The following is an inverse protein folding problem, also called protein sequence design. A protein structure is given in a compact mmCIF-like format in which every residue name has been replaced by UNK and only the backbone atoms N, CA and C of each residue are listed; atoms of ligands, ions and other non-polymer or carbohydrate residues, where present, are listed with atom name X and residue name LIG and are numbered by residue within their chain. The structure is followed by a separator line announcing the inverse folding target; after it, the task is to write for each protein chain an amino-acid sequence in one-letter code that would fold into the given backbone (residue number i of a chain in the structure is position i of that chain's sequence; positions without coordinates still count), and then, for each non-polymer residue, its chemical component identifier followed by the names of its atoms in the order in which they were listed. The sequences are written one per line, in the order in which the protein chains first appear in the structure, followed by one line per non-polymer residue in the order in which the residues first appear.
data_IF_638442628464
#
_entry.id   IF_638442628464
#
_cell.length_a   1.000
_cell.length_b   1.000
_cell.length_c   1.000
_cell.angle_alpha   90.00
_cell.angle_beta   90.00
_cell.angle_gamma   90.00
#
_symmetry.space_group_name_H-M   'P 1'
#
loop_
_entity.id
_entity.type
_entity.pdbx_description
1 polymer ?
#
# COMPACT_ATOMS: atom_id res chain seq x y z
N UNK A 1 3.96 4.82 -30.79
CA UNK A 1 5.11 3.56 -29.92
C UNK A 1 4.31 3.40 -28.49
N UNK A 2 3.09 3.08 -28.23
CA UNK A 2 2.86 3.09 -26.93
C UNK A 2 3.86 2.70 -25.47
N UNK A 3 4.45 3.66 -25.17
CA UNK A 3 4.64 4.00 -24.07
C UNK A 3 4.76 2.91 -22.92
N UNK A 4 5.28 1.51 -22.48
CA UNK A 4 4.96 0.60 -21.55
C UNK A 4 4.24 2.09 -20.04
N UNK A 5 2.85 1.81 -19.90
CA UNK A 5 2.87 2.73 -18.76
C UNK A 5 2.93 1.81 -17.66
N UNK A 6 3.58 0.84 -17.51
CA UNK A 6 4.20 0.12 -16.05
C UNK A 6 4.90 0.70 -15.28
N UNK A 7 4.41 1.33 -14.15
CA UNK A 7 5.20 1.81 -12.79
C UNK A 7 6.08 -0.07 -12.86
N UNK A 8 7.55 0.96 -12.69
CA UNK A 8 8.27 -0.47 -12.13
C UNK A 8 8.19 -1.27 -11.38
N UNK A 9 7.39 -2.37 -11.16
CA UNK A 9 6.90 -3.16 -10.31
C UNK A 9 5.22 -2.62 -9.63
N UNK A 10 4.82 -2.56 -10.43
CA UNK A 10 3.37 -2.84 -10.51
C UNK A 10 2.80 -3.55 -11.77
N UNK A 11 2.25 -4.81 -11.37
CA UNK A 11 1.03 -5.63 -12.58
C UNK A 11 -0.02 -4.54 -12.93
N UNK A 12 -0.25 -5.09 -14.39
CA UNK A 12 -1.67 -3.99 -14.75
C UNK A 12 -2.80 -3.89 -14.00
N UNK A 13 -2.76 -5.24 -12.94
CA UNK A 13 -4.01 -6.14 -12.18
C UNK A 13 -4.22 -4.55 -11.10
N UNK A 14 -3.11 -4.02 -10.31
CA UNK A 14 -2.96 -2.92 -9.97
C UNK A 14 -3.44 -0.97 -9.98
N UNK A 15 -3.78 -1.36 -11.26
CA UNK A 15 -4.72 -0.17 -11.91
C UNK A 15 -5.87 0.09 -11.78
N UNK A 16 -6.38 -0.26 -10.43
CA UNK A 16 -8.25 -0.14 -10.32
C UNK A 16 -8.59 0.84 -9.26
N UNK A 17 -8.22 1.88 -9.65
CA UNK A 17 -8.88 3.12 -9.07
C UNK A 17 -8.06 4.36 -9.76
N UNK A 18 -9.27 5.52 -8.93
CA UNK A 18 -8.63 6.68 -9.25
C UNK A 18 -6.99 7.32 -9.19
N UNK A 19 -6.69 6.83 -7.90
CA UNK A 19 -5.85 6.78 -6.91
C UNK A 19 -4.78 6.61 -7.71
N UNK A 20 -4.39 5.33 -8.63
CA UNK A 20 -3.67 4.77 -9.06
C UNK A 20 -3.49 5.09 -10.17
N UNK A 21 -4.51 5.93 -11.05
CA UNK A 21 -3.91 6.61 -12.33
C UNK A 21 -3.42 7.75 -12.26
N UNK A 22 -3.91 8.26 -10.64
CA UNK A 22 -3.26 9.83 -10.61
C UNK A 22 -2.00 9.58 -10.20
N UNK A 23 -1.61 8.32 -9.10
CA UNK A 23 0.05 8.22 -8.74
C UNK A 23 0.95 7.74 -10.27
N UNK A 24 0.04 7.49 -10.95
CA UNK A 24 0.73 7.08 -12.29
C UNK A 24 1.29 8.21 -13.57
N UNK A 25 0.26 9.38 -13.43
CA UNK A 25 0.38 10.54 -14.40
C UNK A 25 1.74 11.25 -13.34
N UNK A 26 1.90 11.46 -11.88
CA UNK A 26 2.70 11.87 -11.21
C UNK A 26 4.18 11.56 -10.85
N UNK A 27 4.52 9.91 -11.19
CA UNK A 27 5.15 8.96 -11.17
C UNK A 27 5.79 9.03 -12.99
N UNK A 28 5.32 9.56 -13.62
CA UNK A 28 5.38 9.64 -15.24
C UNK A 28 5.85 11.46 -15.53
N UNK A 29 5.75 11.90 -14.45
CA UNK A 29 6.58 13.29 -14.43
C UNK A 29 5.49 14.12 -15.35
N UNK A 30 4.32 14.39 -15.36
CA UNK A 30 3.03 14.82 -16.23
C UNK A 30 2.40 15.77 -14.76
N UNK A 31 2.37 15.41 -13.87
CA UNK A 31 1.99 16.22 -12.17
C UNK A 31 3.20 16.20 -11.29
N UNK A 32 3.28 17.00 -9.87
CA UNK A 32 4.27 16.51 -9.17
C UNK A 32 4.25 16.13 -8.00
N UNK A 33 2.73 16.37 -7.68
CA UNK A 33 1.58 15.88 -6.43
C UNK A 33 0.17 14.88 -6.91
N UNK A 34 -0.13 14.11 -6.22
CA UNK A 34 -1.75 13.49 -6.18
C UNK A 34 -2.46 14.54 -5.33
N UNK A 35 -3.66 15.14 -5.41
CA UNK A 35 -3.97 15.61 -4.16
C UNK A 35 -5.00 14.44 -3.87
N UNK A 36 -5.22 13.81 -2.90
CA UNK A 36 -6.43 13.16 -2.33
C UNK A 36 -6.58 13.34 -0.55
N UNK A 37 -7.48 12.81 -0.09
CA UNK A 37 -7.77 12.39 1.50
C UNK A 37 -7.42 11.00 1.26
N UNK A 38 -7.43 9.85 0.56
CA UNK A 38 -7.07 8.43 0.72
C UNK A 38 -5.58 8.52 0.50
N UNK A 39 -5.01 7.50 1.38
CA UNK A 39 -3.71 7.62 1.63
C UNK A 39 -3.40 6.06 0.97
N UNK A 40 -3.92 5.58 -0.15
CA UNK A 40 -4.10 4.57 -1.07
C UNK A 40 -2.86 4.71 -2.00
N UNK A 41 -2.71 6.23 -2.33
CA UNK A 41 -1.65 6.72 -3.28
C UNK A 41 -0.73 6.32 -2.88
N UNK A 42 -0.33 6.41 -1.33
CA UNK A 42 1.29 5.88 -0.71
C UNK A 42 1.89 4.59 -1.13
N UNK A 43 0.54 3.38 -1.62
CA UNK A 43 1.55 2.19 -1.91
C UNK A 43 2.05 2.16 -3.15
N UNK A 44 1.27 3.49 -4.21
CA UNK A 44 1.93 3.33 -5.47
C UNK A 44 2.99 4.36 -5.09
N UNK A 45 3.84 4.64 -4.39
CA UNK A 45 5.08 5.57 -4.21
C UNK A 45 4.80 6.77 -4.91
N UNK A 46 3.41 7.22 -5.08
CA UNK A 46 3.28 8.57 -5.38
C UNK A 46 3.52 10.09 -4.24
N UNK A 47 3.81 11.11 -4.55
CA UNK A 47 3.71 11.97 -2.95
C UNK A 47 2.42 12.71 -2.90
N UNK A 48 1.86 12.23 -2.25
CA UNK A 48 -0.15 12.44 -1.65
C UNK A 48 0.46 13.84 -0.74
N UNK A 49 -0.81 14.81 -1.14
CA UNK A 49 -1.06 16.21 -0.53
C UNK A 49 -2.57 16.07 -0.34
N UNK A 50 -2.61 16.35 1.15
CA UNK A 50 -4.05 15.95 1.84
C UNK A 50 -4.25 17.01 2.87
N UNK A 51 -5.44 17.16 2.82
CA UNK A 51 -6.25 18.45 3.42
C UNK A 51 -6.99 19.21 2.36
N UNK A 52 -6.68 18.67 0.97
CA UNK A 52 -7.15 19.48 0.55
C UNK A 52 -8.86 20.34 0.57
N UNK A 53 -9.39 19.43 0.43
CA UNK A 53 -10.87 19.95 1.00
C UNK A 53 -11.14 20.86 1.93
N UNK A 54 -10.30 20.73 2.89
CA UNK A 54 -10.18 22.00 3.91
C UNK A 54 -9.67 23.38 3.45
N UNK A 55 -11.05 24.19 3.78
CA UNK A 55 -10.27 25.74 3.10
C UNK A 55 -9.57 26.59 4.22
N UNK A 56 -9.09 26.06 5.56
CA UNK A 56 -8.88 27.01 6.37
C UNK A 56 -7.33 26.03 6.82
N UNK A 57 -7.28 24.75 6.96
CA UNK A 57 -6.15 24.06 7.50
C UNK A 57 -4.66 23.97 6.60
N UNK A 58 -3.61 23.68 7.69
CA UNK A 58 -2.71 23.76 6.09
C UNK A 58 -2.76 22.39 5.82
N UNK A 59 -1.97 22.38 4.36
CA UNK A 59 -1.85 21.32 3.22
C UNK A 59 -0.96 20.61 4.25
N UNK A 60 -0.99 19.45 4.23
CA UNK A 60 -0.08 18.01 4.29
C UNK A 60 0.57 16.99 3.20
N UNK A 61 1.76 17.28 2.97
CA UNK A 61 2.77 16.53 2.33
C UNK A 61 2.98 15.31 2.74
N UNK A 62 2.76 14.12 2.43
CA UNK A 62 3.53 12.95 2.73
C UNK A 62 3.85 12.17 1.69
N UNK A 63 5.05 11.34 1.91
CA UNK A 63 5.87 10.84 0.61
C UNK A 63 5.97 9.37 1.49
N UNK A 64 5.96 8.57 0.47
CA UNK A 64 6.61 6.94 0.76
C UNK A 64 7.64 6.89 1.11
N UNK A 65 9.21 7.26 0.41
CA UNK A 65 10.05 7.49 1.47
C UNK A 65 10.44 7.76 2.67
N UNK A 66 9.15 9.08 2.96
CA UNK A 66 9.65 9.71 4.54
C UNK A 66 8.74 8.35 5.45
N UNK A 67 7.82 7.89 4.67
CA UNK A 67 6.89 6.81 5.63
C UNK A 67 8.50 5.41 5.79
N UNK A 68 8.63 5.29 4.67
CA UNK A 68 9.11 3.71 4.44
C UNK A 68 10.36 3.99 5.47
N UNK A 69 11.18 5.12 5.91
CA UNK A 69 12.21 5.50 6.49
C UNK A 69 11.98 5.51 8.04
N UNK A 70 10.35 6.39 8.21
CA UNK A 70 9.85 6.53 10.06
C UNK A 70 9.18 4.91 10.42
N UNK A 71 9.25 3.76 9.76
CA UNK A 71 8.69 2.21 9.69
C UNK A 71 9.55 2.13 9.86
N UNK A 72 10.80 2.03 9.24
CA UNK A 72 12.10 1.21 9.19
C UNK A 72 11.93 0.06 7.95
N UNK A 73 10.70 0.37 7.13
CA UNK A 73 10.19 -0.53 6.10
C UNK A 73 11.05 -0.15 4.77
N UNK A 74 11.48 -1.53 3.87
CA UNK A 74 11.38 -1.47 2.78
C UNK A 74 10.09 -1.37 1.80
N UNK A 75 9.94 -1.46 0.52
CA UNK A 75 8.46 -0.93 0.05
C UNK A 75 7.96 -2.36 0.01
N UNK A 76 8.35 -3.82 -0.02
CA UNK A 76 7.60 -4.76 0.01
C UNK A 76 6.87 -4.86 1.08
N UNK A 77 7.89 -4.49 2.34
CA UNK A 77 6.85 -5.13 4.18
C UNK A 77 6.60 -3.79 4.17
N UNK A 78 6.23 -2.82 3.30
CA UNK A 78 5.53 -1.59 3.34
C UNK A 78 4.03 -1.89 2.67
N UNK A 79 4.00 -2.30 1.64
CA UNK A 79 2.92 -3.02 1.14
C UNK A 79 2.27 -3.85 1.54
N UNK A 80 2.66 -5.05 2.41
CA UNK A 80 2.48 -6.19 2.87
C UNK A 80 1.64 -5.46 4.09
N UNK A 81 2.50 -4.65 4.96
CA UNK A 81 2.15 -3.77 6.33
C UNK A 81 0.55 -3.24 5.78
N UNK A 82 0.30 -2.39 4.67
CA UNK A 82 -0.98 -1.80 3.86
C UNK A 82 -2.00 -2.83 3.61
N UNK A 83 -1.47 -4.11 3.38
CA UNK A 83 -2.36 -5.21 3.17
C UNK A 83 -3.12 -6.11 4.44
N UNK A 84 -2.05 -5.91 5.64
CA UNK A 84 -2.35 -5.95 6.81
C UNK A 84 -3.35 -5.29 7.41
N UNK A 85 -3.20 -4.54 7.20
CA UNK A 85 -4.11 -2.80 7.65
C UNK A 85 -5.71 -3.13 7.32
N UNK A 86 -6.01 -3.63 6.06
CA UNK A 86 -6.87 -3.65 4.97
C UNK A 86 -6.82 -2.39 4.31
N UNK A 87 -7.10 -2.91 2.89
CA UNK A 87 -7.07 -2.85 1.47
C UNK A 87 -8.42 -3.34 0.82
N UNK A 88 -8.64 -2.80 -0.23
CA UNK A 88 -9.59 -2.75 -0.99
C UNK A 88 -9.37 -4.06 -2.02
N UNK A 89 -8.25 -4.26 -2.27
CA UNK A 89 -7.38 -5.72 -2.65
C UNK A 89 -7.48 -6.70 -1.98
N UNK A 90 -7.64 -6.99 -0.83
CA UNK A 90 -7.24 -8.19 -0.18
C UNK A 90 -8.55 -8.69 1.22
N UNK A 91 -8.55 -9.90 1.63
CA UNK A 91 -9.14 -9.93 2.31
C UNK A 91 -8.62 -9.39 3.89
N UNK A 92 -9.19 -8.85 4.61
CA UNK A 92 -8.78 -8.37 5.79
C UNK A 92 -8.24 -9.78 7.11
N UNK A 93 -7.46 -10.05 7.53
CA UNK A 93 -7.12 -11.50 8.78
C UNK A 93 -7.45 -10.31 9.76
N UNK A 94 -8.80 -11.14 10.53
CA UNK A 94 -9.00 -10.99 11.80
C UNK A 94 -8.10 -10.84 12.90
N UNK A 95 -8.40 -9.69 13.56
CA UNK A 95 -7.64 -9.23 14.42
C UNK A 95 -6.56 -8.98 14.45
N UNK A 96 -6.31 -9.02 13.76
CA UNK A 96 -4.80 -8.17 12.92
C UNK A 96 -5.33 -6.37 12.81
N UNK A 97 -4.81 -6.07 13.98
CA UNK A 97 -4.95 -4.39 13.55
C UNK A 97 -3.57 -3.44 13.38
N UNK A 98 -3.21 -2.23 13.69
CA UNK A 98 -2.07 -1.28 12.70
C UNK A 98 -0.91 -2.04 13.96
N UNK A 99 -1.01 -1.81 15.34
CA UNK A 99 -0.25 -2.48 15.95
C UNK A 99 0.25 -3.79 15.95
N UNK A 100 -0.14 -4.78 15.95
CA UNK A 100 0.08 -6.01 15.24
C UNK A 100 0.47 -6.02 14.13
N UNK A 101 0.13 -5.65 13.42
CA UNK A 101 0.41 -5.47 11.53
C UNK A 101 2.06 -5.25 11.38
N UNK A 102 2.02 -3.81 12.22
CA UNK A 102 3.34 -3.31 12.54
C UNK A 102 4.68 -4.11 13.43
N UNK A 103 3.65 -4.86 14.43
CA UNK A 103 5.00 -6.18 15.07
C UNK A 103 5.33 -7.29 13.86
N UNK A 104 4.38 -7.53 13.37
CA UNK A 104 4.43 -8.69 12.84
C UNK A 104 5.22 -8.64 11.29
N UNK A 105 5.20 -7.60 10.60
CA UNK A 105 6.15 -7.45 9.39
C UNK A 105 7.50 -7.19 10.46
N UNK A 106 7.85 -6.37 11.25
CA UNK A 106 9.05 -6.69 11.58
C UNK A 106 9.97 -7.43 12.11
N UNK A 107 8.69 -8.73 12.96
CA UNK A 107 9.06 -9.98 13.11
C UNK A 107 9.46 -11.06 11.92
N UNK A 108 8.34 -10.83 11.15
CA UNK A 108 8.48 -12.07 10.22
C UNK A 108 8.75 -11.79 8.53
N UNK A 109 8.71 -10.43 8.22
CA UNK A 109 9.19 -9.33 6.99
C UNK A 109 8.05 -9.76 6.06
N UNK A 110 7.11 -11.20 5.77
CA UNK A 110 6.21 -10.80 4.14
C UNK A 110 5.41 -11.51 5.18
N UNK A 111 4.27 -11.85 4.28
CA UNK A 111 2.60 -12.05 4.88
C UNK A 111 2.65 -13.52 5.03
N UNK A 112 3.37 -14.22 3.65
CA UNK A 112 3.95 -15.30 3.63
C UNK A 112 4.08 -16.14 4.97
N UNK A 113 5.63 -15.66 5.84
CA UNK A 113 6.15 -16.04 6.62
C UNK A 113 5.43 -15.62 8.03
N UNK A 114 4.17 -14.61 7.82
CA UNK A 114 3.62 -14.18 9.30
C UNK A 114 2.62 -15.39 9.21
N UNK A 115 1.73 -15.52 8.07
CA UNK A 115 0.67 -16.74 7.94
C UNK A 115 1.18 -18.05 8.34
N UNK A 116 3.13 -18.55 8.28
CA UNK A 116 3.36 -19.77 8.65
C UNK A 116 3.58 -19.63 10.06
N UNK A 117 4.16 -18.35 10.29
CA UNK A 117 4.54 -18.50 12.20
C UNK A 117 3.32 -18.12 13.00
N UNK A 118 2.43 -17.86 12.65
CA UNK A 118 1.20 -17.27 13.48
C UNK A 118 -0.21 -17.98 12.67
N UNK A 119 -0.65 -19.76 12.96
CA UNK A 119 -1.69 -20.00 12.85
C UNK A 119 -3.18 -19.37 13.42
N UNK A 120 -3.19 -19.12 14.09
CA UNK A 120 -4.04 -18.33 15.48
C UNK A 120 -4.98 -17.06 14.52
N UNK A 121 -3.98 -16.47 13.38
CA UNK A 121 -4.55 -15.18 12.60
C UNK A 121 -4.76 -15.74 11.44
N UNK A 122 -5.16 -17.26 10.99
CA UNK A 122 -5.45 -17.62 9.48
C UNK A 122 -6.35 -16.03 8.69
N UNK A 123 -6.11 -16.33 7.71
CA UNK A 123 -7.23 -15.50 5.89
C UNK A 123 -8.39 -16.42 5.96
N UNK A 124 -9.24 -15.87 6.18
CA UNK A 124 -11.16 -16.13 6.02
C UNK A 124 -11.05 -17.25 4.75
N UNK A 125 -10.34 -16.94 3.40
CA UNK A 125 -10.39 -18.00 2.51
C UNK A 125 -8.78 -18.99 2.25
N UNK A 126 -9.04 -19.57 1.82
CA UNK A 126 -7.83 -20.97 1.49
C UNK A 126 -6.65 -20.13 1.58
N UNK A 127 -5.46 -20.66 1.59
CA UNK A 127 -4.26 -20.13 2.50
C UNK A 127 -3.97 -19.71 1.06
N UNK A 128 -3.72 -20.41 0.08
CA UNK A 128 -2.80 -20.22 -1.31
C UNK A 128 -3.99 -19.78 -2.00
N UNK A 129 -5.41 -19.59 -2.20
CA UNK A 129 -6.14 -18.54 -2.50
C UNK A 129 -5.92 -16.77 -1.98
N UNK A 130 -5.55 -17.05 -0.91
CA UNK A 130 -5.37 -15.27 0.03
C UNK A 130 -3.97 -15.23 -0.85
N UNK A 131 -2.31 -16.01 -0.58
CA UNK A 131 -1.33 -15.65 -1.01
C UNK A 131 -1.38 -15.36 -2.54
N UNK A 132 -2.44 -15.52 -3.54
CA UNK A 132 -2.18 -15.16 -5.21
C UNK A 132 -3.28 -13.80 -5.15
N UNK A 133 -3.97 -13.51 -3.73
CA UNK A 133 -4.63 -11.97 -4.10
C UNK A 133 -3.81 -11.06 -3.77
N UNK A 134 -2.70 -11.46 -2.60
CA UNK A 134 -2.00 -10.49 -2.12
C UNK A 134 -0.40 -10.35 -2.64
N UNK A 135 -0.26 -11.43 -4.04
CA UNK A 135 1.38 -11.09 -4.33
C UNK A 135 1.61 -10.09 -5.32
N UNK A 136 2.36 -9.26 -4.98
CA UNK A 136 2.51 -8.61 -5.71
C UNK A 136 4.39 -7.66 -6.91
#
# INVERSE_FOLDING_TARGET
MPADIGCRGCTLHQYRGAEAVAASIVLHGFSDYVGSEDMDVLVYDAPLLRNISNWTGPLTLMSAPDIHNALSFDRTSFVDFCILLGTDFSQRIKHVGPMRALKFIREYGTIENIIAAQPKYPPRIVVDEYLEEVKH
#
